data_IF_096053361214
#
_entry.id   IF_096053361214
#
_cell.length_a   1.000
_cell.length_b   1.000
_cell.length_c   1.000
_cell.angle_alpha   90.00
_cell.angle_beta   90.00
_cell.angle_gamma   90.00
#
_symmetry.space_group_name_H-M   'P 1'
#
loop_
_entity.id
_entity.type
_entity.pdbx_description
1 polymer ?
#
# COMPACT_ATOMS: atom_id res chain seq x y z
N UNK A 1 11.05 -6.83 -10.31
CA UNK A 1 10.00 -5.76 -9.66
C UNK A 1 8.88 -6.41 -9.58
N UNK A 2 8.32 -7.23 -9.98
CA UNK A 2 7.15 -8.04 -9.12
C UNK A 2 7.35 -8.28 -7.96
N UNK A 3 8.46 -9.07 -7.30
CA UNK A 3 9.01 -9.53 -5.81
C UNK A 3 8.28 -7.96 -4.99
N UNK A 4 9.31 -6.91 -5.75
CA UNK A 4 9.37 -5.44 -4.95
C UNK A 4 8.48 -5.18 -4.46
N UNK A 5 6.67 -5.66 -5.79
CA UNK A 5 5.51 -5.11 -5.76
C UNK A 5 5.41 -5.91 -3.94
N UNK A 6 5.05 -7.27 -4.19
CA UNK A 6 4.43 -8.25 -3.44
C UNK A 6 5.26 -7.73 -2.17
N UNK A 7 7.10 -7.46 -1.70
CA UNK A 7 6.97 -6.71 -0.71
C UNK A 7 6.47 -5.42 -0.46
N UNK A 8 6.37 -4.64 -1.53
CA UNK A 8 5.88 -3.33 -1.35
C UNK A 8 4.58 -3.38 -0.39
N UNK A 9 3.78 -4.07 -0.92
CA UNK A 9 2.08 -4.75 -1.23
C UNK A 9 2.51 -5.05 0.62
N UNK A 10 3.12 -5.94 1.28
CA UNK A 10 3.06 -6.38 2.58
C UNK A 10 3.87 -5.60 3.47
N UNK A 11 4.68 -4.72 3.25
CA UNK A 11 5.54 -3.71 4.12
C UNK A 11 3.83 -2.49 4.53
N UNK A 12 3.42 -2.38 2.84
CA UNK A 12 2.03 -1.22 3.04
C UNK A 12 1.59 -1.70 4.09
N UNK A 13 0.60 -3.05 3.99
CA UNK A 13 -0.12 -3.66 4.88
C UNK A 13 0.29 -3.69 6.94
N UNK A 14 1.45 -4.02 6.75
CA UNK A 14 2.13 -4.20 7.78
C UNK A 14 1.84 -2.89 8.84
N UNK A 15 2.19 -1.87 7.76
CA UNK A 15 2.41 -0.04 8.60
C UNK A 15 1.02 0.42 8.89
N UNK A 16 0.40 0.04 7.58
CA UNK A 16 -1.48 0.64 8.23
C UNK A 16 -1.56 0.07 9.29
N UNK A 17 -1.35 -1.43 9.47
CA UNK A 17 -2.23 -2.18 10.81
C UNK A 17 -1.32 -1.27 11.74
N UNK A 18 0.02 -0.72 12.22
CA UNK A 18 1.00 -0.39 12.88
C UNK A 18 0.48 1.10 13.45
N UNK A 19 -0.28 1.92 12.14
CA UNK A 19 -0.51 2.86 12.28
C UNK A 19 -1.93 2.93 12.81
N UNK A 20 -2.78 2.45 12.72
CA UNK A 20 -4.14 1.77 13.20
C UNK A 20 -4.19 1.49 14.79
N UNK A 21 -3.33 0.55 14.97
CA UNK A 21 -2.77 -0.05 16.05
C UNK A 21 -2.61 1.16 17.30
N UNK A 22 -2.06 2.33 16.99
CA UNK A 22 -1.60 3.43 17.53
C UNK A 22 -2.57 4.16 17.61
N UNK A 23 -3.55 3.84 17.08
CA UNK A 23 -4.95 4.91 17.20
C UNK A 23 -4.58 6.28 15.86
N UNK A 24 -3.91 6.27 15.13
CA UNK A 24 -3.88 7.26 13.70
C UNK A 24 -4.21 6.83 12.60
N UNK A 25 -4.82 7.71 12.23
CA UNK A 25 -5.52 7.17 10.48
C UNK A 25 -4.70 7.26 9.43
N UNK A 26 -4.78 6.76 8.95
CA UNK A 26 -4.25 7.03 7.01
C UNK A 26 -4.66 8.31 6.96
N UNK A 27 -3.30 9.09 6.75
CA UNK A 27 -3.32 10.73 6.00
C UNK A 27 -4.00 10.93 4.68
N UNK A 28 -4.30 9.76 4.17
CA UNK A 28 -5.05 9.58 2.61
C UNK A 28 -6.59 9.58 2.90
N UNK A 29 -7.23 10.38 2.15
CA UNK A 29 -8.90 10.47 2.75
C UNK A 29 -9.32 9.64 1.82
N UNK A 30 -8.77 9.04 0.44
CA UNK A 30 -9.55 8.35 -0.22
C UNK A 30 -9.23 6.63 0.52
N UNK A 31 -8.22 6.57 1.41
CA UNK A 31 -7.67 5.53 1.70
C UNK A 31 -8.62 5.45 3.48
N UNK A 32 -8.51 6.46 4.14
CA UNK A 32 -9.75 6.52 5.48
C UNK A 32 -11.11 6.10 5.12
N UNK A 33 -11.50 6.87 4.00
CA UNK A 33 -12.94 6.43 3.42
C UNK A 33 -13.00 5.00 3.08
N UNK A 34 -12.07 4.65 2.75
CA UNK A 34 -12.62 2.77 2.18
C UNK A 34 -12.01 2.04 3.47
N UNK A 35 -11.06 2.61 4.10
CA UNK A 35 -10.86 1.78 5.78
C UNK A 35 -12.23 2.09 6.70
N UNK A 36 -13.15 3.29 6.62
CA UNK A 36 -14.75 3.19 6.88
C UNK A 36 -15.31 2.64 6.44
N UNK A 37 -15.51 1.98 5.01
CA UNK A 37 -16.62 1.35 4.50
C UNK A 37 -15.89 -0.13 4.13
N UNK A 38 -14.62 -0.51 4.50
CA UNK A 38 -14.49 -1.96 4.24
C UNK A 38 -14.29 -2.48 6.03
N UNK A 39 -13.94 -1.57 7.05
CA UNK A 39 -13.79 -1.76 8.13
C UNK A 39 -12.85 -2.90 8.43
N UNK A 40 -12.96 -4.07 9.15
CA UNK A 40 -12.04 -5.19 9.24
C UNK A 40 -11.76 -5.54 8.36
N UNK A 41 -12.53 -5.63 7.28
CA UNK A 41 -12.03 -6.33 5.70
C UNK A 41 -10.92 -5.57 4.65
N UNK A 42 -11.00 -4.31 5.38
CA UNK A 42 -10.00 -3.27 4.58
C UNK A 42 -8.43 -4.31 3.80
N UNK A 43 -8.07 -5.07 4.60
CA UNK A 43 -6.93 -6.13 4.29
C UNK A 43 -7.66 -6.53 2.77
N UNK A 44 -8.44 -7.07 2.73
CA UNK A 44 -8.90 -7.39 0.70
C UNK A 44 -9.04 -6.86 -0.10
N UNK A 45 -9.63 -5.77 0.01
CA UNK A 45 -9.27 -4.51 -1.72
C UNK A 45 -7.99 -4.37 -1.49
N UNK A 46 -7.17 -4.19 -0.01
CA UNK A 46 -5.19 -3.79 0.05
C UNK A 46 -4.44 -4.95 -1.58
N UNK A 47 -4.98 -6.05 -0.45
CA UNK A 47 -4.27 -7.50 -1.35
C UNK A 47 -5.08 -6.90 -3.26
N UNK A 48 -6.29 -7.19 -3.47
CA UNK A 48 -6.40 -7.04 -4.53
C UNK A 48 -5.80 -6.26 -5.41
N UNK A 49 -5.86 -4.69 -4.71
CA UNK A 49 -5.08 -3.89 -5.69
C UNK A 49 -3.87 -4.40 -5.97
N UNK A 50 -3.04 -4.60 -4.85
CA UNK A 50 -1.41 -5.39 -5.15
C UNK A 50 -1.45 -6.32 -6.03
N UNK A 51 -2.38 -7.41 -6.13
CA UNK A 51 -2.65 -8.15 -6.73
C UNK A 51 -2.66 -7.93 -8.46
N UNK A 52 -3.87 -6.82 -8.72
CA UNK A 52 -4.09 -6.54 -9.90
C UNK A 52 -3.02 -5.97 -10.25
N UNK A 53 -2.11 -4.85 -9.61
CA UNK A 53 -1.23 -4.18 -9.99
C UNK A 53 0.30 -5.15 -10.48
N UNK A 54 0.12 -6.42 -9.81
CA UNK A 54 1.06 -7.68 -10.21
C UNK A 54 0.76 -8.17 -11.33
N UNK A 55 -0.42 -8.36 -11.70
CA UNK A 55 -1.53 -8.84 -12.79
C UNK A 55 -0.64 -8.00 -14.20
N UNK A 56 -0.95 -6.81 -13.75
CA UNK A 56 -0.70 -5.29 -14.81
C UNK A 56 0.44 -5.04 -15.51
N UNK A 57 1.63 -5.52 -14.15
CA UNK A 57 2.83 -5.57 -14.14
C UNK A 57 3.30 -6.69 -15.05
N UNK A 58 2.95 -7.95 -15.14
CA UNK A 58 2.91 -8.87 -15.79
C UNK A 58 2.61 -9.09 -17.14
N UNK A 59 2.18 -8.41 -17.62
CA UNK A 59 1.63 -8.11 -18.79
C UNK A 59 2.22 -7.39 -19.81
N UNK A 60 2.63 -6.30 -19.16
CA UNK A 60 3.61 -5.13 -19.39
C UNK A 60 5.08 -5.40 -20.02
N UNK A 61 5.28 -4.89 -21.48
CA UNK A 61 6.57 -5.04 -21.97
C UNK A 61 7.45 -3.95 -21.36
N UNK A 62 7.23 -2.44 -21.09
CA UNK A 62 8.21 -1.80 -20.87
C UNK A 62 8.46 -1.70 -18.92
N UNK A 63 10.11 -1.47 -19.27
CA UNK A 63 10.33 -1.31 -17.90
C UNK A 63 10.16 -0.04 -17.40
N UNK A 64 10.58 1.08 -18.19
CA UNK A 64 9.66 2.18 -17.49
C UNK A 64 8.68 2.31 -16.76
N UNK A 65 7.53 2.05 -17.34
CA UNK A 65 6.17 2.16 -16.77
C UNK A 65 6.19 1.39 -15.25
N UNK A 66 6.97 0.19 -15.60
CA UNK A 66 7.05 -0.83 -14.05
C UNK A 66 7.65 0.02 -13.49
N UNK A 67 8.90 0.34 -13.68
CA UNK A 67 9.66 1.58 -12.65
C UNK A 67 8.57 2.62 -12.03
N UNK A 68 7.80 2.99 -12.89
CA UNK A 68 6.64 4.24 -12.55
C UNK A 68 5.73 3.68 -11.05
N UNK A 69 5.43 2.25 -11.79
CA UNK A 69 4.10 1.40 -10.78
C UNK A 69 4.78 1.41 -9.28
N UNK A 70 5.97 1.00 -9.23
CA UNK A 70 6.18 0.39 -8.24
C UNK A 70 6.98 1.71 -7.18
N UNK A 71 7.37 3.03 -7.94
CA UNK A 71 7.02 3.71 -7.66
C UNK A 71 6.25 4.71 -6.30
N UNK A 72 5.17 4.60 -7.21
CA UNK A 72 3.49 4.49 -6.99
C UNK A 72 3.65 4.01 -5.49
N UNK A 73 3.36 2.32 -5.80
CA UNK A 73 3.48 1.83 -4.55
C UNK A 73 4.30 2.15 -3.24
N UNK A 74 5.28 2.47 -3.69
CA UNK A 74 6.21 3.22 -2.37
C UNK A 74 5.82 4.30 -1.45
N UNK A 75 5.01 4.67 -2.27
CA UNK A 75 4.60 5.98 -1.90
C UNK A 75 3.80 6.05 -0.53
N UNK A 76 2.63 4.70 -0.51
CA UNK A 76 2.16 4.93 0.66
C UNK A 76 2.97 4.01 2.08
N UNK A 77 3.66 3.10 1.34
CA UNK A 77 4.53 2.68 2.40
C UNK A 77 5.54 3.59 3.26
N UNK A 78 6.10 4.63 2.21
CA UNK A 78 7.02 5.65 3.47
C UNK A 78 6.32 6.54 3.55
N UNK A 79 5.21 6.77 3.39
CA UNK A 79 3.82 8.02 4.33
C UNK A 79 3.85 7.06 5.36
N UNK A 80 3.66 5.48 5.62
CA UNK A 80 3.28 5.25 6.30
C UNK A 80 4.89 5.24 7.57
N UNK A 81 5.43 4.80 7.19
CA UNK A 81 6.70 4.80 8.19
C UNK A 81 7.29 6.06 8.26
N UNK A 82 6.99 6.97 7.72
CA UNK A 82 7.30 8.31 8.64
C UNK A 82 6.09 8.76 9.60
N UNK A 83 4.56 8.22 9.83
CA UNK A 83 4.18 8.52 10.50
C UNK A 83 3.90 7.94 11.85
N UNK A 84 4.47 6.42 11.71
CA UNK A 84 5.48 5.18 12.29
C UNK A 84 6.42 6.08 13.34
N UNK A 85 7.25 6.93 12.65
CA UNK A 85 8.54 7.04 13.32
C UNK A 85 8.50 8.76 13.58
N UNK A 86 7.22 9.00 13.38
CA UNK A 86 6.97 10.50 14.46
C UNK A 86 6.20 10.09 15.49
N UNK A 87 5.77 9.34 15.50
CA UNK A 87 4.97 8.66 16.95
C UNK A 87 5.24 7.96 17.98
N UNK A 88 7.02 7.61 17.65
CA UNK A 88 8.14 7.15 18.60
C UNK A 88 8.65 7.92 19.03
#
# INVERSE_FOLDING_TARGET
MLFSVLLLGCADLATTNRILELGFNEANPFMEMAQTWFGAWWLIPKLGLTYLVIALLWRSQSLSRIALVVAFCSTPVINNLVIIAGAS
#
